data_IF_471080445767
#
_entry.id   IF_471080445767
#
_cell.length_a   1.000
_cell.length_b   1.000
_cell.length_c   1.000
_cell.angle_alpha   90.00
_cell.angle_beta   90.00
_cell.angle_gamma   90.00
#
_symmetry.space_group_name_H-M   'P 1'
#
loop_
_entity.id
_entity.type
_entity.pdbx_description
1 polymer ?
#
# COMPACT_ATOMS: atom_id res chain seq x y z
N UNK A 1 -1.55 -14.75 -13.02
CA UNK A 1 -0.25 -14.36 -13.21
C UNK A 1 -0.22 -13.47 -13.00
N UNK A 2 1.47 -13.18 -12.52
CA UNK A 2 1.66 -11.30 -12.26
C UNK A 2 2.13 -10.70 -13.16
N UNK A 3 1.86 -9.60 -13.82
CA UNK A 3 2.11 -8.78 -14.67
C UNK A 3 4.00 -8.87 -14.71
N UNK A 4 4.86 -8.67 -15.59
CA UNK A 4 6.38 -8.26 -16.09
C UNK A 4 6.24 -6.93 -14.99
N UNK A 5 5.48 -5.92 -14.86
CA UNK A 5 5.94 -4.70 -13.94
C UNK A 5 5.52 -5.22 -12.60
N UNK A 6 4.88 -6.30 -11.89
CA UNK A 6 4.85 -6.64 -10.78
C UNK A 6 6.14 -7.42 -10.53
N UNK A 7 6.83 -8.15 -11.15
CA UNK A 7 7.76 -8.75 -10.67
C UNK A 7 9.04 -7.95 -11.05
N UNK A 8 9.17 -6.87 -12.02
CA UNK A 8 10.17 -5.87 -11.59
C UNK A 8 10.19 -4.72 -10.96
N UNK A 9 9.19 -4.59 -10.04
CA UNK A 9 9.47 -3.82 -8.73
C UNK A 9 9.66 -4.76 -7.45
N UNK A 10 9.88 -6.21 -7.61
CA UNK A 10 10.32 -6.73 -6.55
C UNK A 10 12.05 -6.88 -7.23
N UNK A 11 12.84 -6.84 -7.86
CA UNK A 11 13.81 -7.02 -8.87
C UNK A 11 14.60 -5.11 -8.14
N UNK A 12 13.48 -4.28 -8.45
CA UNK A 12 14.36 -2.92 -8.53
C UNK A 12 14.45 -3.12 -6.64
N UNK A 13 13.45 -2.82 -5.70
CA UNK A 13 13.98 -3.39 -4.42
C UNK A 13 14.45 -4.29 -4.15
N UNK A 14 15.18 -5.19 -4.59
CA UNK A 14 16.45 -5.87 -4.02
C UNK A 14 17.26 -5.98 -4.96
N UNK A 15 17.80 -4.24 -5.67
CA UNK A 15 19.33 -4.80 -6.56
C UNK A 15 19.01 -5.27 -7.84
N UNK A 16 18.08 -5.83 -8.35
CA UNK A 16 18.46 -7.10 -9.25
C UNK A 16 18.79 -8.18 -8.87
N UNK A 17 18.69 -8.43 -7.62
CA UNK A 17 19.53 -10.12 -7.26
C UNK A 17 18.23 -10.79 -6.91
N UNK A 18 18.44 -11.92 -7.70
CA UNK A 18 16.95 -12.50 -7.98
C UNK A 18 16.61 -13.40 -7.09
N UNK A 19 17.79 -14.25 -6.08
CA UNK A 19 16.93 -15.17 -4.79
C UNK A 19 16.50 -14.29 -3.99
N UNK A 20 16.52 -12.77 -3.34
CA UNK A 20 16.13 -11.95 -2.65
C UNK A 20 14.71 -11.45 -2.90
N UNK A 21 14.56 -11.23 -4.22
CA UNK A 21 13.92 -10.75 -5.30
C UNK A 21 12.39 -11.88 -5.12
N UNK A 22 12.77 -12.61 -5.05
CA UNK A 22 12.30 -14.21 -4.96
C UNK A 22 11.42 -14.38 -3.59
N UNK A 23 12.03 -14.51 -2.98
CA UNK A 23 12.22 -14.58 -1.33
C UNK A 23 10.93 -13.20 -1.21
N UNK A 24 11.53 -12.23 -1.20
CA UNK A 24 10.47 -11.28 -0.98
C UNK A 24 9.19 -11.36 -1.82
N UNK A 25 9.32 -11.79 -3.02
CA UNK A 25 8.24 -11.79 -3.78
C UNK A 25 6.92 -13.07 -3.13
N UNK A 26 7.39 -14.15 -2.75
CA UNK A 26 7.10 -15.45 -2.09
C UNK A 26 6.45 -14.70 -0.82
N UNK A 27 7.36 -14.11 -0.06
CA UNK A 27 6.42 -13.50 1.32
C UNK A 27 5.41 -12.68 1.31
N UNK A 28 5.64 -11.45 -0.09
CA UNK A 28 4.06 -10.87 -0.37
C UNK A 28 3.38 -11.65 -1.05
N UNK A 29 3.40 -12.84 -1.42
CA UNK A 29 1.97 -13.60 -2.19
C UNK A 29 1.42 -14.27 -0.76
N UNK A 30 2.32 -14.40 0.40
CA UNK A 30 1.64 -15.14 1.35
C UNK A 30 1.06 -13.97 1.93
N UNK A 31 1.30 -13.08 2.34
CA UNK A 31 0.75 -11.62 3.37
C UNK A 31 -0.26 -11.27 2.38
N UNK A 32 -0.42 -11.59 1.20
CA UNK A 32 -1.43 -11.26 0.36
C UNK A 32 -2.68 -12.01 0.24
N UNK A 33 -2.57 -12.78 0.35
CA UNK A 33 -3.63 -14.15 0.48
C UNK A 33 -4.38 -14.19 1.66
N UNK A 34 -3.76 -13.81 2.46
CA UNK A 34 -3.87 -13.58 4.04
C UNK A 34 -4.38 -12.16 4.32
N UNK A 35 -4.01 -11.09 4.02
CA UNK A 35 -4.56 -9.93 4.43
C UNK A 35 -5.36 -9.10 3.21
N UNK A 36 -5.56 -9.39 2.28
CA UNK A 36 -6.06 -8.77 1.12
C UNK A 36 -6.81 -9.68 0.53
N UNK A 37 -7.55 -11.26 0.80
CA UNK A 37 -8.54 -12.32 0.21
C UNK A 37 -9.32 -12.09 -0.41
N UNK A 38 -9.74 -10.99 -0.82
CA UNK A 38 -10.56 -10.30 -1.75
C UNK A 38 -10.16 -9.65 -2.70
N UNK A 39 -8.54 -10.19 -3.43
CA UNK A 39 -7.48 -9.28 -3.93
C UNK A 39 -7.56 -8.12 -4.54
N UNK A 40 -8.41 -6.91 -3.93
CA UNK A 40 -8.41 -5.59 -3.06
C UNK A 40 -9.20 -5.38 -2.03
N UNK A 41 -8.56 -3.79 -1.42
CA UNK A 41 -9.85 -3.37 -0.32
C UNK A 41 -10.65 -2.10 -0.73
N UNK A 42 -11.83 -2.35 -1.04
CA UNK A 42 -12.84 -1.61 -0.91
C UNK A 42 -13.20 -0.57 -0.12
N UNK A 43 -13.29 1.05 -0.51
CA UNK A 43 -13.44 2.19 0.55
C UNK A 43 -14.36 1.75 2.00
N UNK A 44 -15.42 0.82 1.26
CA UNK A 44 -16.23 0.91 2.26
C UNK A 44 -15.98 -0.07 3.96
N UNK A 45 -14.49 -1.32 3.19
CA UNK A 45 -13.71 -1.38 4.59
C UNK A 45 -12.77 -0.47 4.91
N UNK A 46 -12.87 0.79 4.84
CA UNK A 46 -11.59 1.65 5.46
C UNK A 46 -12.34 3.16 5.61
N UNK A 47 -14.15 3.15 5.57
CA UNK A 47 -14.82 4.28 5.79
C UNK A 47 -14.47 4.94 6.48
N UNK A 48 -14.01 4.78 7.91
CA UNK A 48 -14.23 5.77 9.26
C UNK A 48 -12.81 6.26 8.90
N UNK A 49 -11.37 5.50 8.71
CA UNK A 49 -10.41 6.12 7.95
C UNK A 49 -10.02 7.09 7.24
N UNK A 50 -11.10 6.83 6.20
CA UNK A 50 -11.38 7.99 4.91
C UNK A 50 -11.91 9.03 5.78
N UNK A 51 -12.85 9.26 6.62
CA UNK A 51 -14.03 10.23 7.04
C UNK A 51 -13.23 10.90 7.84
N UNK A 52 -11.77 10.22 8.61
CA UNK A 52 -10.73 11.03 9.14
C UNK A 52 -9.85 12.33 8.83
N UNK A 53 -10.02 12.10 6.94
CA UNK A 53 -9.07 12.94 6.07
C UNK A 53 -7.85 13.49 6.81
N UNK A 54 -7.22 12.17 6.55
CA UNK A 54 -5.84 12.57 7.34
C UNK A 54 -4.53 12.04 6.56
N UNK A 55 -4.93 11.47 5.44
CA UNK A 55 -4.16 10.94 4.14
C UNK A 55 -4.54 11.40 3.03
N UNK A 56 -3.34 12.07 2.14
CA UNK A 56 -3.63 13.01 0.97
C UNK A 56 -2.37 12.31 0.01
N UNK A 57 -2.69 12.48 -1.19
CA UNK A 57 -1.86 12.31 -2.31
C UNK A 57 -1.63 13.31 -2.78
N UNK A 58 -0.32 14.06 -2.90
CA UNK A 58 0.30 15.27 -3.54
C UNK A 58 0.96 15.51 -4.45
N UNK A 59 0.44 14.30 -5.56
CA UNK A 59 1.62 14.34 -6.83
C UNK A 59 2.79 13.57 -6.73
N UNK A 60 4.31 13.68 -7.27
CA UNK A 60 5.18 13.39 -7.29
C UNK A 60 6.43 14.40 -7.06
N UNK A 61 7.20 13.82 -6.61
CA UNK A 61 8.52 14.74 -6.35
C UNK A 61 9.57 14.79 -7.50
N UNK A 62 10.51 15.16 -7.71
CA UNK A 62 11.35 16.06 -8.57
C UNK A 62 11.82 14.59 -9.47
N UNK A 63 12.08 13.64 -8.03
CA UNK A 63 12.57 12.11 -8.59
C UNK A 63 11.40 10.90 -9.38
N UNK A 64 10.27 11.71 -9.51
CA UNK A 64 8.84 10.81 -9.76
C UNK A 64 8.48 9.96 -9.01
N UNK A 65 8.91 10.12 -7.56
CA UNK A 65 8.07 9.17 -6.49
C UNK A 65 7.12 10.07 -5.60
N UNK A 66 5.57 8.98 -5.60
CA UNK A 66 5.10 9.39 -5.19
C UNK A 66 4.41 10.22 -3.92
N UNK A 67 4.30 11.30 -3.49
CA UNK A 67 3.97 12.15 -2.32
C UNK A 67 3.05 12.00 -1.90
N UNK A 68 2.94 11.37 -0.16
CA UNK A 68 1.56 11.35 0.64
C UNK A 68 1.99 12.48 1.63
N UNK A 69 0.85 13.14 1.84
CA UNK A 69 0.69 13.98 3.36
C UNK A 69 -0.08 13.30 4.46
N UNK A 70 0.03 13.06 5.45
CA UNK A 70 -0.57 13.15 6.52
C UNK A 70 -0.64 13.60 7.80
N UNK A 71 -1.88 13.98 8.12
CA UNK A 71 -1.77 15.13 9.05
C UNK A 71 -2.19 14.56 10.62
N UNK A 72 -0.80 14.92 10.80
CA UNK A 72 -1.20 14.13 12.49
C UNK A 72 -1.85 14.47 13.71
N UNK A 73 -2.57 16.07 13.46
CA UNK A 73 -2.99 15.99 14.61
C UNK A 73 -4.55 15.33 14.13
N UNK A 74 -4.68 15.12 12.94
CA UNK A 74 -5.93 14.16 12.63
C UNK A 74 -6.05 12.59 13.39
N UNK A 75 -4.96 12.23 13.95
CA UNK A 75 -5.00 10.94 14.11
C UNK A 75 -5.46 10.67 15.58
N UNK A 76 -6.32 10.04 15.85
CA UNK A 76 -6.98 9.54 17.22
C UNK A 76 -7.01 8.31 17.90
N UNK A 77 -5.97 8.14 18.58
CA UNK A 77 -5.19 6.60 19.12
C UNK A 77 -5.88 6.12 19.81
N UNK A 78 -7.26 6.89 20.33
CA UNK A 78 -8.10 6.03 21.70
C UNK A 78 -9.29 5.26 21.29
N UNK A 79 -9.37 5.10 20.29
CA UNK A 79 -10.91 4.04 20.18
C UNK A 79 -10.44 4.36 18.53
N UNK A 80 -9.02 3.04 18.25
CA UNK A 80 -9.36 2.82 16.39
C UNK A 80 -9.38 1.65 16.27
N UNK A 81 -9.72 1.05 15.44
CA UNK A 81 -9.43 -0.10 14.44
C UNK A 81 -8.31 -0.51 13.86
N UNK A 82 -7.11 -0.59 14.50
CA UNK A 82 -6.15 -1.41 13.71
C UNK A 82 -5.83 -2.15 12.33
N UNK A 83 -6.72 -2.77 11.98
CA UNK A 83 -6.88 -3.79 11.03
C UNK A 83 -7.53 -2.54 9.79
N UNK A 84 -8.51 -2.00 10.35
CA UNK A 84 -9.25 -0.85 9.32
C UNK A 84 -7.79 0.26 8.85
N UNK A 85 -7.39 0.43 9.75
CA UNK A 85 -6.05 1.27 9.54
C UNK A 85 -5.21 1.19 8.97
N UNK A 86 -4.42 -0.44 9.02
CA UNK A 86 -3.63 -1.01 8.09
C UNK A 86 -3.94 -0.94 7.08
N UNK A 87 -5.41 -1.54 6.30
CA UNK A 87 -6.51 -1.90 5.08
C UNK A 87 -6.30 -0.14 4.36
N UNK A 88 -6.44 0.31 5.49
CA UNK A 88 -6.57 2.19 4.80
C UNK A 88 -4.73 2.22 4.06
N UNK A 89 -3.85 1.89 4.64
CA UNK A 89 -2.42 2.04 3.45
C UNK A 89 -2.46 1.22 2.80
N UNK A 90 -2.84 0.07 2.82
CA UNK A 90 -2.47 -1.00 1.85
C UNK A 90 -3.49 -0.21 0.65
N UNK A 91 -4.80 -0.14 1.19
CA UNK A 91 -5.77 0.96 -0.43
C UNK A 91 -4.47 1.98 -0.90
N UNK A 92 -4.33 3.08 0.12
CA UNK A 92 -3.48 3.82 -0.57
C UNK A 92 -2.98 3.91 -1.47
N UNK A 93 -1.38 3.21 -1.41
CA UNK A 93 -0.37 2.22 -1.93
C UNK A 93 -0.89 1.55 -3.00
N UNK A 94 -1.72 0.77 -3.10
CA UNK A 94 -2.65 0.22 -4.20
C UNK A 94 -2.80 1.45 -5.46
N UNK A 95 -3.58 2.29 -4.91
CA UNK A 95 -4.37 4.32 -5.84
C UNK A 95 -3.05 4.33 -6.47
N UNK A 96 -1.54 4.57 -5.69
CA UNK A 96 -0.82 5.28 -6.10
C UNK A 96 0.31 4.24 -6.74
N UNK A 97 -0.06 2.88 -7.43
CA UNK A 97 0.53 1.75 -7.98
C UNK A 97 -0.27 1.97 -9.30
N UNK A 98 -1.84 2.28 -9.14
CA UNK A 98 -2.62 2.15 -10.87
C UNK A 98 -2.65 3.51 -11.07
N UNK A 99 -2.00 4.55 -10.61
CA UNK A 99 -1.54 5.86 -10.69
C UNK A 99 -0.55 6.44 -11.87
N UNK A 100 -0.06 5.20 -12.17
CA UNK A 100 1.22 4.88 -13.07
C UNK A 100 0.89 4.87 -14.20
#
# INVERSE_FOLDING_TARGET
DHDDLTLRRFLRARDLNVDKAAALFLKFLRWRREFVPKGSISESEILNEIAKEKMFGQGFDKKGRPISVVIGARHTCFNRDIDEFKRTYVFFLALVQLSR
#
